data_IF_902606442465
#
_entry.id   IF_902606442465
#
_cell.length_a   1.000
_cell.length_b   1.000
_cell.length_c   1.000
_cell.angle_alpha   90.00
_cell.angle_beta   90.00
_cell.angle_gamma   90.00
#
_symmetry.space_group_name_H-M   'P 1'
#
loop_
_entity.id
_entity.type
_entity.pdbx_description
1 polymer ?
#
# COMPACT_ATOMS: atom_id res chain seq x y z
N UNK A 1 -54.30 -10.48 21.24
CA UNK A 1 -52.82 -10.45 21.97
C UNK A 1 -51.66 -10.97 20.78
N UNK A 2 -50.42 -10.31 20.42
CA UNK A 2 -49.83 -10.44 19.36
C UNK A 2 -48.74 -9.36 19.87
N UNK A 3 -47.71 -10.33 20.51
CA UNK A 3 -46.40 -9.48 20.77
C UNK A 3 -45.33 -9.53 19.85
N UNK A 4 -45.00 -8.45 19.67
CA UNK A 4 -43.52 -7.87 18.52
C UNK A 4 -42.21 -8.76 19.28
N UNK A 5 -41.17 -9.59 18.80
CA UNK A 5 -40.04 -9.80 19.32
C UNK A 5 -39.12 -8.15 19.13
N UNK A 6 -38.71 -7.88 19.83
CA UNK A 6 -37.97 -6.68 19.91
C UNK A 6 -36.66 -7.72 19.94
N UNK A 7 -35.68 -7.95 18.93
CA UNK A 7 -34.19 -8.16 18.85
C UNK A 7 -33.54 -7.24 19.88
N UNK A 8 -33.39 -7.40 21.04
CA UNK A 8 -32.68 -7.08 21.72
C UNK A 8 -31.07 -7.89 21.22
N UNK A 9 -30.45 -7.37 20.55
CA UNK A 9 -29.16 -8.21 20.49
C UNK A 9 -27.85 -7.38 21.37
N UNK A 10 -27.40 -8.38 22.45
CA UNK A 10 -26.62 -8.21 23.50
C UNK A 10 -25.29 -7.85 22.61
N UNK A 11 -24.79 -7.22 23.33
CA UNK A 11 -23.32 -6.61 22.61
C UNK A 11 -22.39 -7.65 24.26
N UNK A 12 -21.45 -8.20 23.63
CA UNK A 12 -20.09 -8.81 23.96
C UNK A 12 -19.04 -7.41 23.68
N UNK A 13 -18.92 -7.02 24.58
CA UNK A 13 -17.08 -5.80 24.67
C UNK A 13 -16.24 -6.94 24.59
N UNK A 14 -15.42 -7.05 23.07
CA UNK A 14 -14.18 -7.19 22.81
C UNK A 14 -14.11 -6.36 21.70
N UNK A 15 -13.36 -6.04 21.08
CA UNK A 15 -12.75 -5.55 19.93
C UNK A 15 -12.79 -6.13 18.67
N UNK A 16 -13.41 -6.71 17.61
CA UNK A 16 -13.49 -7.51 16.57
C UNK A 16 -14.31 -6.83 15.54
N UNK A 17 -14.12 -6.58 14.58
CA UNK A 17 -14.26 -6.27 13.07
C UNK A 17 -15.83 -5.30 13.10
N UNK A 18 -16.14 -4.84 13.09
CA UNK A 18 -16.85 -3.79 12.32
C UNK A 18 -16.83 -4.49 10.69
N UNK A 19 -18.04 -5.46 10.40
CA UNK A 19 -17.68 -5.25 8.64
C UNK A 19 -18.32 -4.50 8.52
N UNK A 20 -18.07 -3.33 7.87
CA UNK A 20 -18.90 -2.24 6.97
C UNK A 20 -18.32 -2.07 5.87
N UNK A 21 -18.94 -2.79 5.25
CA UNK A 21 -19.12 -3.27 3.26
C UNK A 21 -18.61 -1.55 3.05
N UNK A 22 -17.75 -1.21 3.13
CA UNK A 22 -17.07 0.41 1.88
C UNK A 22 -15.54 0.81 2.43
N UNK A 23 -14.80 0.36 1.29
CA UNK A 23 -13.67 0.94 1.16
C UNK A 23 -12.56 0.58 1.76
N UNK A 24 -12.00 -0.43 1.56
CA UNK A 24 -10.69 -0.61 2.03
C UNK A 24 -9.73 -0.50 1.18
N UNK A 25 -8.74 -0.15 2.06
CA UNK A 25 -6.96 0.63 0.75
C UNK A 25 -6.64 -0.07 0.68
N UNK A 26 -6.01 0.35 -0.77
CA UNK A 26 -5.37 -0.93 -1.94
C UNK A 26 -4.16 -0.25 -1.48
N UNK A 27 -3.35 -1.66 -1.27
CA UNK A 27 -1.89 -1.58 -1.26
C UNK A 27 -1.19 -2.44 -2.34
N UNK A 28 -0.21 -2.21 -3.15
CA UNK A 28 0.11 -2.74 -4.63
C UNK A 28 1.85 -2.51 -4.39
N UNK A 29 1.95 -3.69 -3.55
CA UNK A 29 3.16 -4.04 -3.96
C UNK A 29 4.79 -3.98 -4.79
N UNK A 30 5.57 -3.91 -4.88
CA UNK A 30 6.45 -3.77 -5.74
C UNK A 30 6.80 -5.37 -6.74
N UNK A 31 5.71 -6.18 -6.46
CA UNK A 31 6.32 -7.28 -6.90
C UNK A 31 5.06 -7.46 -7.77
N UNK A 32 3.96 -6.45 -8.22
CA UNK A 32 3.35 -6.17 -8.99
C UNK A 32 1.42 -6.81 -8.09
N UNK A 33 1.59 -7.62 -7.07
CA UNK A 33 1.09 -8.21 -6.09
C UNK A 33 -0.17 -6.64 -5.39
N UNK A 34 -1.26 -6.93 -5.61
CA UNK A 34 -2.44 -5.81 -4.82
C UNK A 34 -3.23 -6.94 -3.59
N UNK A 35 -2.43 -5.86 -2.82
CA UNK A 35 -3.34 -6.44 -1.28
C UNK A 35 -4.47 -5.51 -1.15
N UNK A 36 -5.59 -5.87 -0.79
CA UNK A 36 -7.31 -4.69 -0.36
C UNK A 36 -7.31 -5.55 1.32
N UNK A 37 -6.84 -4.17 2.15
CA UNK A 37 -7.34 -3.90 3.40
C UNK A 37 -8.16 -3.95 3.54
N UNK A 38 -8.93 -4.43 4.67
CA UNK A 38 -10.58 -4.41 5.10
C UNK A 38 -10.37 -3.53 6.24
N UNK A 39 -9.68 -3.23 6.57
CA UNK A 39 -9.50 -2.20 8.08
C UNK A 39 -8.04 -1.23 7.77
N UNK A 40 -8.72 0.01 8.21
CA UNK A 40 -7.99 0.75 8.59
C UNK A 40 -6.05 0.19 9.21
N UNK A 41 -5.18 0.04 8.74
CA UNK A 41 -4.11 -0.15 9.34
C UNK A 41 -2.89 1.07 8.97
N UNK A 42 -2.21 0.84 10.54
CA UNK A 42 -0.98 2.02 9.94
C UNK A 42 0.01 1.35 8.81
N UNK A 43 0.93 2.33 8.36
CA UNK A 43 2.01 2.21 7.70
C UNK A 43 2.96 1.44 8.73
N UNK A 44 3.09 1.74 10.06
CA UNK A 44 4.13 0.69 10.77
C UNK A 44 3.89 -0.21 10.68
N UNK A 45 2.55 -1.28 11.14
CA UNK A 45 2.17 -2.47 10.83
C UNK A 45 2.10 -2.95 9.27
N UNK A 46 1.93 -1.93 8.37
CA UNK A 46 2.39 -2.43 6.81
C UNK A 46 3.80 -3.39 6.55
N UNK A 47 4.63 -1.99 7.37
CA UNK A 47 6.09 -1.87 7.21
C UNK A 47 6.89 -3.51 8.39
N UNK A 48 6.29 -3.36 9.45
CA UNK A 48 6.23 -4.57 10.08
C UNK A 48 6.40 -5.89 9.46
N UNK A 49 5.62 -6.29 8.83
CA UNK A 49 4.68 -7.25 7.87
C UNK A 49 6.06 -7.71 6.72
N UNK A 50 6.48 -6.52 6.31
CA UNK A 50 7.06 -6.13 5.15
C UNK A 50 8.73 -5.68 5.78
N UNK A 51 9.18 -6.08 6.34
CA UNK A 51 10.93 -5.08 6.62
C UNK A 51 11.60 -5.03 5.25
N UNK A 52 11.90 -3.59 5.79
CA UNK A 52 12.80 -3.32 4.53
C UNK A 52 12.07 -2.47 3.21
N UNK A 53 10.92 -2.40 3.57
CA UNK A 53 9.68 -2.10 2.67
C UNK A 53 9.52 -0.75 3.16
N UNK A 54 8.53 0.12 2.49
CA UNK A 54 8.40 1.48 3.16
C UNK A 54 6.58 1.88 2.30
N UNK A 55 5.93 2.54 2.72
CA UNK A 55 4.73 2.80 2.32
C UNK A 55 4.55 3.95 1.64
N UNK A 56 4.09 4.21 0.46
CA UNK A 56 3.78 5.21 -0.61
C UNK A 56 2.54 5.38 -0.68
N UNK A 57 2.17 6.80 -0.75
CA UNK A 57 0.69 7.39 -1.26
C UNK A 57 0.68 7.50 -2.90
N UNK A 58 0.13 6.59 -3.67
CA UNK A 58 0.26 6.80 -5.42
C UNK A 58 -0.22 7.94 -5.61
N UNK A 59 -0.74 9.23 -5.37
CA UNK A 59 -1.08 10.05 -5.10
C UNK A 59 -0.11 11.13 -5.30
N UNK A 60 1.02 10.94 -4.24
CA UNK A 60 1.80 11.88 -3.86
C UNK A 60 3.23 11.39 -5.11
N UNK A 61 3.08 10.61 -5.60
CA UNK A 61 4.12 10.15 -6.63
C UNK A 61 4.43 11.29 -8.23
N UNK A 62 4.93 11.31 -8.28
CA UNK A 62 5.80 12.48 -9.86
C UNK A 62 6.82 11.79 -9.89
N UNK A 63 7.46 11.63 -11.17
CA UNK A 63 8.17 11.41 -12.17
C UNK A 63 9.13 12.57 -11.69
N UNK A 64 10.29 12.54 -11.69
CA UNK A 64 11.28 13.26 -11.14
C UNK A 64 11.39 14.27 -10.03
N UNK A 65 10.44 13.63 -8.89
CA UNK A 65 10.43 13.87 -8.17
C UNK A 65 11.00 13.11 -6.93
N UNK A 66 11.07 13.35 -5.64
CA UNK A 66 11.69 12.68 -4.76
C UNK A 66 10.13 11.71 -3.95
N UNK A 67 10.39 10.24 -3.93
CA UNK A 67 9.64 9.07 -3.78
C UNK A 67 8.85 9.84 -2.00
N UNK A 68 7.91 9.85 -1.64
CA UNK A 68 7.39 10.69 -0.49
C UNK A 68 7.21 9.29 0.34
N UNK A 69 7.72 9.28 0.94
CA UNK A 69 7.37 8.09 2.44
C UNK A 69 6.15 8.03 3.22
N UNK A 70 5.09 7.46 3.45
CA UNK A 70 4.14 8.04 4.47
C UNK A 70 4.63 7.60 6.07
N UNK A 71 4.27 8.61 6.94
CA UNK A 71 5.10 8.50 8.11
C UNK A 71 4.18 7.08 8.90
N UNK A 72 5.40 6.06 9.60
CA UNK A 72 4.95 5.10 9.93
C UNK A 72 3.77 4.90 10.95
N UNK A 73 3.67 6.23 11.35
CA UNK A 73 2.38 6.30 12.45
C UNK A 73 0.83 7.05 11.61
N UNK A 74 1.05 6.83 10.37
CA UNK A 74 0.36 7.39 10.14
C UNK A 74 -0.63 6.64 9.57
N UNK A 75 -2.23 6.57 9.29
CA UNK A 75 -3.58 5.31 9.31
C UNK A 75 -3.26 5.75 7.83
N UNK A 76 -3.54 4.54 7.37
CA UNK A 76 -3.96 4.17 5.78
C UNK A 76 -5.06 4.80 5.64
N UNK A 77 -5.53 5.48 5.40
CA UNK A 77 -7.11 5.98 4.83
C UNK A 77 -8.00 4.55 3.56
N UNK A 78 -9.14 4.73 3.84
CA UNK A 78 -9.67 3.34 2.75
C UNK A 78 -9.88 4.46 1.78
N UNK A 79 -9.98 3.39 1.10
CA UNK A 79 -10.46 4.01 -0.86
C UNK A 79 -9.54 4.89 -1.50
N UNK A 80 -7.98 4.77 -1.04
CA UNK A 80 -6.84 4.96 -1.36
C UNK A 80 -5.96 4.16 -1.73
N UNK A 81 -4.88 4.34 -2.35
CA UNK A 81 -3.90 3.16 -3.24
C UNK A 81 -2.87 3.62 -2.65
N UNK A 82 -2.19 2.63 -2.10
CA UNK A 82 -0.55 2.81 -1.85
C UNK A 82 0.37 1.96 -2.18
N UNK A 83 1.55 2.24 -2.66
CA UNK A 83 2.01 1.58 -2.55
C UNK A 83 3.79 0.83 -2.09
N UNK A 84 3.97 -0.01 -1.93
CA UNK A 84 4.47 -0.72 -1.10
C UNK A 84 6.00 -0.76 -1.75
N UNK A 85 7.07 0.00 -1.61
CA UNK A 85 8.51 0.09 -2.26
C UNK A 85 9.45 -0.10 -1.30
N UNK A 86 10.75 -0.51 -1.59
CA UNK A 86 11.94 -1.00 -1.11
C UNK A 86 12.75 0.57 -0.30
N UNK A 87 13.10 0.09 0.89
CA UNK A 87 13.28 1.64 1.59
C UNK A 87 14.67 2.26 0.63
N UNK A 88 15.53 1.26 -0.43
CA UNK A 88 16.53 2.17 -1.37
C UNK A 88 15.97 2.98 -2.32
N UNK A 89 14.61 2.93 -2.33
CA UNK A 89 13.85 4.12 -3.32
C UNK A 89 13.47 5.15 -2.36
N UNK A 90 13.36 5.25 -0.90
CA UNK A 90 13.05 6.33 -0.21
C UNK A 90 14.06 7.47 -0.05
N UNK A 91 13.05 9.06 -0.56
CA UNK A 91 13.62 9.76 -1.05
C UNK A 91 14.45 9.76 -2.67
N UNK A 92 15.02 8.61 -3.10
CA UNK A 92 15.58 8.58 -4.70
C UNK A 92 14.37 9.71 -5.45
N UNK A 93 15.44 9.65 -6.50
CA UNK A 93 14.29 10.54 -8.10
C UNK A 93 13.83 9.44 -8.35
N UNK A 94 12.20 9.59 -8.99
CA UNK A 94 11.52 8.59 -9.49
C UNK A 94 11.77 9.15 -11.13
N UNK A 95 12.38 8.00 -12.17
CA UNK A 95 12.61 8.06 -13.45
C UNK A 95 11.69 7.76 -13.81
N UNK A 96 11.19 7.77 -15.57
CA UNK A 96 10.02 7.37 -16.29
C UNK A 96 9.69 6.19 -16.23
N UNK A 97 11.14 5.17 -16.34
CA UNK A 97 10.51 3.91 -16.37
C UNK A 97 10.09 3.24 -15.14
N UNK A 98 10.72 3.49 -13.74
CA UNK A 98 10.37 3.03 -12.30
C UNK A 98 8.67 3.70 -12.32
N UNK A 99 8.17 4.78 -12.79
CA UNK A 99 6.47 5.47 -12.81
C UNK A 99 6.38 4.56 -13.73
N UNK A 100 6.43 3.90 -15.15
CA UNK A 100 5.75 3.16 -15.80
C UNK A 100 5.61 1.68 -14.82
N UNK A 101 6.41 1.11 -14.70
CA UNK A 101 6.69 0.12 -13.57
C UNK A 101 5.98 -0.26 -12.60
N UNK A 102 5.87 1.05 -11.79
CA UNK A 102 4.63 1.13 -10.64
C UNK A 102 3.36 1.56 -11.08
N UNK A 103 3.47 2.07 -12.33
CA UNK A 103 1.79 2.10 -13.23
C UNK A 103 1.58 0.70 -13.52
N UNK A 104 2.46 0.05 -14.37
CA UNK A 104 2.05 -1.45 -14.34
C UNK A 104 1.96 -2.25 -13.62
N UNK A 105 2.00 -2.33 -12.17
CA UNK A 105 2.34 -3.27 -10.78
C UNK A 105 0.56 -2.79 -10.43
N UNK A 106 -0.19 -1.49 -10.36
CA UNK A 106 -1.30 -1.12 -10.04
C UNK A 106 -2.11 -1.28 -10.85
N UNK A 107 -1.99 -1.69 -12.14
CA UNK A 107 -2.96 -2.18 -12.83
C UNK A 107 -2.74 -4.39 -13.27
N UNK A 108 -2.02 -4.67 -11.99
CA UNK A 108 -1.59 -6.06 -12.35
C UNK A 108 -0.97 -6.62 -13.57
N UNK A 109 -0.59 -5.98 -14.33
CA UNK A 109 0.67 -6.33 -15.37
C UNK A 109 2.44 -6.52 -14.53
N UNK A 110 1.92 -7.60 -13.80
CA UNK A 110 3.27 -7.96 -12.47
C UNK A 110 4.11 -8.35 -13.25
N UNK A 111 4.29 -9.17 -14.29
CA UNK A 111 4.93 -9.79 -15.38
C UNK A 111 6.24 -8.88 -15.89
N UNK A 112 5.74 -8.08 -16.05
CA UNK A 112 6.99 -6.53 -16.93
C UNK A 112 7.32 -6.07 -15.32
N UNK A 113 6.53 -5.84 -14.41
CA UNK A 113 6.86 -5.18 -12.94
C UNK A 113 8.40 -5.31 -12.53
N UNK A 114 8.42 -6.65 -12.51
CA UNK A 114 9.24 -7.60 -11.43
C UNK A 114 10.77 -7.62 -12.67
N UNK A 115 10.54 -7.84 -13.85
CA UNK A 115 11.69 -8.22 -14.61
C UNK A 115 11.91 -6.28 -14.75
N UNK A 116 11.35 -5.39 -14.47
CA UNK A 116 12.05 -3.50 -14.69
C UNK A 116 12.74 -3.38 -13.40
N UNK A 117 12.09 -3.51 -12.51
CA UNK A 117 12.33 -3.22 -11.05
C UNK A 117 13.44 -4.25 -10.79
N UNK A 118 13.95 -5.45 -10.89
CA UNK A 118 15.25 -5.76 -10.49
C UNK A 118 16.24 -5.26 -12.05
N UNK A 119 16.00 -4.69 -12.79
CA UNK A 119 16.75 -4.08 -13.63
C UNK A 119 17.70 -2.42 -13.21
N UNK A 120 16.35 -1.88 -12.69
CA UNK A 120 16.02 -0.49 -12.32
C UNK A 120 17.06 -0.49 -10.68
N UNK A 121 16.65 -1.64 -9.72
CA UNK A 121 17.84 -1.94 -8.79
C UNK A 121 18.67 -1.75 -8.72
N UNK A 122 19.49 -2.64 -9.99
CA UNK A 122 20.93 -2.84 -10.60
C UNK A 122 21.46 -1.93 -10.80
N UNK A 123 20.21 -0.96 -11.25
CA UNK A 123 20.85 0.29 -12.48
C UNK A 123 21.56 1.88 -11.01
N UNK A 124 20.61 1.82 -10.32
CA UNK A 124 20.24 2.02 -9.06
C UNK A 124 21.41 2.11 -8.01
N UNK A 125 21.77 1.35 -7.80
CA UNK A 125 22.72 0.93 -7.37
C UNK A 125 24.35 1.43 -7.57
N UNK A 126 24.53 1.68 -8.94
CA UNK A 126 26.26 1.77 -9.51
C UNK A 126 25.94 3.40 -10.00
N UNK A 127 25.12 4.15 -9.49
CA UNK A 127 24.79 5.69 -9.50
C UNK A 127 25.51 6.11 -8.79
N UNK A 128 26.28 5.80 -7.75
CA UNK A 128 26.95 7.07 -6.99
C UNK A 128 28.34 6.68 -7.44
N UNK A 129 28.62 7.67 -8.00
CA UNK A 129 30.27 8.11 -8.55
C UNK A 129 30.17 9.96 -9.01
#
# INVERSE_FOLDING_TARGET
MGNKPACMSLAPAAGAASASSGGGCKVIHADGRVTRLARPVRASELMLDHPGKFVCDACRLAVGCRVPGVAADELLQPRRSYFLLPMDMLYSVLTDDEMAALAAASHGAATAATAAWRRIVVTTTRRRR
#
